data_IF_555865913795
#
_entry.id   IF_555865913795
#
_cell.length_a   1.000
_cell.length_b   1.000
_cell.length_c   1.000
_cell.angle_alpha   90.00
_cell.angle_beta   90.00
_cell.angle_gamma   90.00
#
_symmetry.space_group_name_H-M   'P 1'
#
loop_
_entity.id
_entity.type
_entity.pdbx_description
1 polymer ?
#
# COMPACT_ATOMS: atom_id res chain seq x y z
N UNK A 1 -15.12 13.41 -3.47
CA UNK A 1 -13.89 13.49 -4.18
C UNK A 1 -12.70 13.73 -3.15
N UNK A 2 -11.60 13.07 -3.47
CA UNK A 2 -10.59 12.82 -2.90
C UNK A 2 -9.62 13.83 -3.06
N UNK A 3 -8.47 14.45 -1.75
CA UNK A 3 -7.60 15.05 -2.59
C UNK A 3 -6.30 14.01 -2.39
N UNK A 4 -6.08 12.75 -2.00
CA UNK A 4 -5.39 12.12 -2.26
C UNK A 4 -5.98 10.57 -2.12
N UNK A 5 -5.84 9.54 -3.28
CA UNK A 5 -6.19 8.18 -3.03
C UNK A 5 -4.95 7.52 -2.75
N UNK A 6 -4.92 6.30 -2.24
CA UNK A 6 -3.94 5.42 -1.65
C UNK A 6 -4.63 4.06 -2.27
N UNK A 7 -4.21 3.66 -3.60
CA UNK A 7 -4.20 2.70 -4.70
C UNK A 7 -3.69 1.49 -4.21
N UNK A 8 -4.03 0.19 -4.43
CA UNK A 8 -3.21 -0.92 -3.80
C UNK A 8 -4.03 -2.24 -4.44
N UNK A 9 -5.01 -2.11 -5.25
CA UNK A 9 -6.13 -3.28 -5.62
C UNK A 9 -5.18 -2.97 -7.48
N UNK A 10 -5.28 -2.56 -8.41
CA UNK A 10 -4.86 -2.57 -9.50
C UNK A 10 -6.20 -2.51 -10.80
N UNK A 11 -5.84 -2.57 -11.79
CA UNK A 11 -6.87 -3.20 -12.68
C UNK A 11 -7.76 -1.96 -13.01
N UNK A 12 -9.09 -2.50 -12.88
CA UNK A 12 -10.40 -1.50 -13.09
C UNK A 12 -10.66 -0.58 -11.88
N UNK A 13 -9.81 -0.55 -10.35
CA UNK A 13 -9.87 0.23 -9.35
C UNK A 13 -8.70 0.90 -9.37
N UNK A 14 -7.69 1.27 -10.46
CA UNK A 14 -6.66 1.94 -10.44
C UNK A 14 -7.85 3.18 -11.44
N UNK A 15 -7.87 2.59 -12.19
CA UNK A 15 -8.63 3.20 -13.34
C UNK A 15 -9.76 4.25 -12.88
N UNK A 16 -10.83 3.59 -12.07
CA UNK A 16 -11.86 4.39 -11.30
C UNK A 16 -11.34 5.32 -10.24
N UNK A 17 -10.35 5.00 -9.46
CA UNK A 17 -9.28 5.96 -8.58
C UNK A 17 -8.99 7.57 -9.61
N UNK A 18 -8.73 7.20 -10.05
CA UNK A 18 -8.10 8.65 -11.55
C UNK A 18 -9.27 9.52 -12.14
N UNK A 19 -10.69 8.71 -12.29
CA UNK A 19 -12.26 9.89 -12.25
C UNK A 19 -12.80 10.33 -10.84
N UNK A 20 -12.13 9.55 -9.44
CA UNK A 20 -12.40 9.86 -7.96
C UNK A 20 -11.61 10.75 -7.35
N UNK A 21 -10.78 11.17 -8.29
CA UNK A 21 -9.56 12.18 -7.18
C UNK A 21 -10.06 13.60 -7.68
N UNK A 22 -10.23 14.41 -6.69
CA UNK A 22 -10.36 15.62 -6.95
C UNK A 22 -9.22 16.57 -7.86
N UNK A 23 -9.96 17.51 -8.39
CA UNK A 23 -9.25 18.35 -9.65
C UNK A 23 -8.21 18.87 -8.75
N UNK A 24 -6.64 18.78 -9.26
CA UNK A 24 -5.36 19.37 -8.23
C UNK A 24 -4.80 17.78 -7.19
N UNK A 25 -5.85 17.06 -7.39
CA UNK A 25 -5.18 16.14 -6.15
C UNK A 25 -4.76 14.50 -6.53
N UNK A 26 -4.39 14.01 -6.14
CA UNK A 26 -2.90 13.06 -6.62
C UNK A 26 -3.33 11.38 -6.04
N UNK A 27 -3.26 10.40 -7.20
CA UNK A 27 -3.31 8.59 -6.92
C UNK A 27 -1.81 8.18 -6.18
N UNK A 28 -1.58 7.72 -5.54
CA UNK A 28 -0.62 6.87 -5.16
C UNK A 28 -0.72 5.49 -5.31
N UNK A 29 -0.69 4.49 -6.58
CA UNK A 29 -0.42 3.46 -6.76
C UNK A 29 1.03 2.59 -5.98
N UNK A 30 0.41 1.82 -5.00
CA UNK A 30 1.21 1.27 -4.40
C UNK A 30 1.01 -0.42 -4.43
N UNK A 31 0.03 -1.24 -5.16
CA UNK A 31 -0.31 -2.46 -4.96
C UNK A 31 -0.76 -2.93 -5.74
N UNK A 32 -0.92 -3.85 -6.27
CA UNK A 32 -1.62 -4.99 -7.30
C UNK A 32 -2.25 -6.05 -6.83
N UNK A 33 -3.09 -6.26 -5.28
CA UNK A 33 -3.83 -6.88 -5.32
C UNK A 33 -4.58 -8.41 -6.09
N UNK A 34 -5.39 -7.00 -7.52
CA UNK A 34 -6.22 -7.81 -8.16
C UNK A 34 -5.25 -9.30 -8.91
N UNK A 35 -3.95 -8.69 -8.90
CA UNK A 35 -3.61 -9.35 -10.30
C UNK A 35 -4.05 -9.33 -11.39
N UNK A 36 -4.79 -8.14 -11.95
CA UNK A 36 -5.36 -8.06 -12.96
C UNK A 36 -4.51 -7.17 -13.95
N UNK A 37 -4.00 -7.53 -15.00
CA UNK A 37 -3.44 -6.41 -15.91
C UNK A 37 -3.70 -4.80 -15.98
N UNK A 38 -2.95 -4.34 -15.60
CA UNK A 38 -3.06 -2.70 -15.16
C UNK A 38 -3.34 -1.80 -16.37
N UNK A 39 -4.21 -1.07 -15.46
CA UNK A 39 -5.39 0.06 -16.45
C UNK A 39 -4.48 0.95 -17.50
N UNK A 40 -4.62 1.07 -19.06
CA UNK A 40 -4.36 2.21 -19.74
C UNK A 40 -3.81 3.02 -19.23
N UNK A 41 -2.42 3.51 -19.13
CA UNK A 41 -1.61 4.64 -18.61
C UNK A 41 -2.67 5.96 -19.03
N UNK A 42 -2.97 6.92 -18.02
CA UNK A 42 -3.53 8.05 -18.32
C UNK A 42 -2.53 9.00 -19.54
N UNK A 43 -2.95 9.07 -20.23
CA UNK A 43 -2.22 10.42 -21.47
C UNK A 43 -2.44 11.64 -20.30
N UNK A 44 -1.08 12.36 -20.39
CA UNK A 44 -0.94 13.87 -20.22
C UNK A 44 -2.10 15.10 -20.87
N UNK A 45 -2.34 14.60 -21.84
CA UNK A 45 -3.96 15.20 -21.86
C UNK A 45 -4.74 15.12 -21.03
N UNK A 46 -5.17 14.06 -20.23
CA UNK A 46 -5.97 13.43 -19.23
C UNK A 46 -6.03 14.52 -17.65
N UNK A 47 -4.93 13.90 -17.43
CA UNK A 47 -4.08 14.58 -16.34
C UNK A 47 -4.12 16.18 -16.30
N UNK A 48 -3.94 16.88 -17.48
CA UNK A 48 -3.97 18.09 -17.31
C UNK A 48 -5.28 18.90 -17.28
N UNK A 49 -5.82 17.66 -17.42
CA UNK A 49 -7.20 19.03 -17.69
C UNK A 49 -8.20 19.08 -16.45
N UNK A 50 -7.87 18.25 -15.31
CA UNK A 50 -8.14 17.90 -13.73
C UNK A 50 -6.83 18.53 -13.32
N UNK A 51 -5.82 18.64 -13.39
CA UNK A 51 -4.79 19.19 -12.74
C UNK A 51 -3.85 18.07 -11.80
N UNK A 52 -4.42 16.35 -12.65
CA UNK A 52 -4.53 15.25 -11.29
C UNK A 52 -2.53 15.07 -11.66
N UNK A 53 -2.50 14.27 -10.06
CA UNK A 53 -1.35 13.75 -10.50
C UNK A 53 -1.08 12.04 -10.18
N UNK A 54 -0.61 11.15 -10.66
CA UNK A 54 -0.53 9.38 -10.77
C UNK A 54 0.94 9.23 -10.35
N UNK A 55 0.91 8.68 -9.08
CA UNK A 55 2.25 8.43 -8.49
C UNK A 55 2.60 6.64 -8.45
N UNK A 56 3.96 6.21 -8.59
CA UNK A 56 4.39 5.01 -7.97
C UNK A 56 4.70 5.20 -7.16
N UNK A 57 4.35 4.23 -5.73
CA UNK A 57 5.68 4.15 -4.70
C UNK A 57 5.69 2.58 -3.92
N UNK A 58 6.83 2.28 -3.98
CA UNK A 58 7.59 1.01 -3.99
C UNK A 58 8.26 0.99 -2.69
N UNK A 59 8.10 0.41 -1.78
CA UNK A 59 9.28 0.54 -0.26
C UNK A 59 10.31 -0.48 -0.63
N UNK A 60 10.22 -1.53 -1.41
CA UNK A 60 10.87 -2.16 -1.61
C UNK A 60 11.58 -2.07 -2.71
N UNK A 61 11.33 -1.30 -3.71
CA UNK A 61 12.82 -0.63 -4.68
C UNK A 61 13.22 0.54 -3.66
N UNK A 62 12.61 1.14 -3.09
CA UNK A 62 13.01 2.42 -2.80
C UNK A 62 14.59 1.92 -1.17
N UNK A 63 14.12 0.58 -0.48
CA UNK A 63 14.56 0.30 0.46
C UNK A 63 15.82 -0.92 -0.38
N UNK A 64 16.29 -1.24 -1.56
CA UNK A 64 17.03 -1.71 -2.91
C UNK A 64 17.97 -0.37 -3.12
N UNK A 65 17.44 0.90 -3.64
CA UNK A 65 18.16 2.00 -4.22
C UNK A 65 18.07 3.04 -3.40
N UNK A 66 18.06 3.51 -2.35
CA UNK A 66 17.86 4.74 -1.44
C UNK A 66 17.83 4.03 -0.12
N UNK A 67 18.82 3.00 0.70
CA UNK A 67 18.57 2.11 1.80
C UNK A 67 18.54 3.12 3.34
N UNK A 68 19.34 4.22 3.12
CA UNK A 68 19.61 4.98 3.87
C UNK A 68 17.83 6.00 4.10
N UNK A 69 17.29 6.71 3.01
CA UNK A 69 15.71 7.16 3.44
C UNK A 69 15.38 5.93 3.59
N UNK A 70 14.93 4.70 3.37
CA UNK A 70 14.14 3.90 3.89
C UNK A 70 13.99 4.08 5.59
N UNK A 71 15.70 3.75 6.00
CA UNK A 71 15.96 3.34 7.09
C UNK A 71 15.34 4.58 7.91
N UNK A 72 15.47 6.11 7.70
CA UNK A 72 15.16 6.60 8.41
C UNK A 72 13.33 7.03 8.17
N UNK A 73 12.64 6.45 7.41
CA UNK A 73 11.57 6.67 7.03
C UNK A 73 10.87 5.63 8.11
N UNK A 74 11.32 4.40 8.62
CA UNK A 74 11.20 3.63 9.35
C UNK A 74 11.50 4.06 10.48
N UNK A 75 12.48 4.67 11.11
CA UNK A 75 12.49 5.24 12.23
C UNK A 75 12.04 6.43 12.88
N UNK A 76 11.46 7.18 11.39
CA UNK A 76 10.13 8.34 11.69
C UNK A 76 8.75 7.51 12.02
N UNK A 77 8.16 6.60 11.30
CA UNK A 77 7.06 5.66 11.88
C UNK A 77 7.28 4.74 13.44
N UNK A 78 8.29 4.79 13.57
CA UNK A 78 8.62 4.16 14.79
C UNK A 78 8.30 5.28 16.08
N UNK A 79 9.04 6.30 15.98
CA UNK A 79 8.76 7.67 16.50
C UNK A 79 7.37 8.14 16.82
N UNK A 80 6.61 7.88 15.62
CA UNK A 80 4.89 8.44 15.69
C UNK A 80 4.56 7.22 16.79
N UNK A 81 4.65 6.12 16.92
CA UNK A 81 4.12 5.25 17.96
C UNK A 81 4.46 5.62 19.18
N UNK A 82 5.65 6.11 19.58
CA UNK A 82 5.83 7.19 20.87
C UNK A 82 4.67 8.52 21.31
N UNK A 83 4.62 8.88 20.21
CA UNK A 83 3.91 10.36 20.01
C UNK A 83 2.04 9.69 19.57
N UNK A 84 1.84 8.55 20.13
CA UNK A 84 0.44 8.35 20.06
C UNK A 84 -0.27 7.38 19.17
N UNK A 85 0.65 7.22 18.09
CA UNK A 85 -0.15 6.20 16.81
C UNK A 85 -0.41 5.04 17.23
N UNK A 86 -1.47 4.75 17.19
CA UNK A 86 -2.10 3.28 18.09
C UNK A 86 -2.06 2.56 16.73
N UNK A 87 -1.23 1.18 16.56
CA UNK A 87 -1.38 0.43 15.61
C UNK A 87 -2.02 -1.28 16.38
N UNK A 88 -2.87 -1.58 15.07
CA UNK A 88 -3.77 -2.51 15.23
C UNK A 88 -2.76 -3.66 16.35
N UNK A 89 -3.55 -4.32 17.31
CA UNK A 89 -2.75 -5.63 18.07
C UNK A 89 -2.54 -6.89 16.67
N UNK A 90 -1.15 -7.37 16.01
CA UNK A 90 -1.29 -8.37 15.48
C UNK A 90 -1.88 -9.76 15.69
N UNK A 91 -2.26 -10.63 14.84
CA UNK A 91 -2.01 -12.23 15.43
C UNK A 91 -1.33 -12.74 15.29
N UNK A 92 -0.40 -13.12 16.83
CA UNK A 92 0.82 -13.69 16.98
C UNK A 92 0.15 -15.40 16.77
N UNK A 93 0.86 -16.09 16.01
CA UNK A 93 0.88 -17.31 15.70
C UNK A 93 2.03 -18.19 16.17
N UNK A 94 2.23 -19.50 17.09
CA UNK A 94 3.43 -20.16 17.04
C UNK A 94 4.17 -20.59 15.79
N UNK A 95 5.03 -21.45 15.77
CA UNK A 95 5.94 -21.97 14.31
C UNK A 95 5.59 -22.91 13.71
N UNK A 96 5.16 -23.46 14.48
CA UNK A 96 4.13 -25.05 14.45
C UNK A 96 2.65 -24.98 13.42
N UNK A 97 2.51 -23.53 13.48
CA UNK A 97 1.16 -22.88 12.59
C UNK A 97 1.09 -21.78 11.54
N UNK A 98 2.81 -21.70 11.32
CA UNK A 98 2.96 -21.25 9.90
C UNK A 98 2.24 -21.45 8.95
N UNK A 99 2.03 -22.27 8.46
CA UNK A 99 1.30 -23.24 6.95
C UNK A 99 0.42 -22.91 7.50
N UNK A 100 -0.84 -22.92 8.46
CA UNK A 100 -2.00 -22.59 8.73
C UNK A 100 -2.25 -21.31 8.29
N UNK A 101 -1.00 -20.62 9.08
CA UNK A 101 -1.30 -19.50 9.21
C UNK A 101 -1.16 -18.36 7.26
N UNK A 102 -0.40 -19.05 7.16
CA UNK A 102 -0.24 -17.96 5.18
C UNK A 102 -1.33 -18.56 4.58
N UNK A 103 -1.85 -20.11 4.61
CA UNK A 103 -3.28 -20.16 3.80
C UNK A 103 -4.22 -19.71 4.28
N UNK A 104 -4.36 -19.47 5.45
CA UNK A 104 -5.42 -18.19 6.07
C UNK A 104 -5.41 -16.83 5.04
N UNK A 105 -4.35 -16.40 5.30
CA UNK A 105 -4.04 -14.88 5.14
C UNK A 105 -4.05 -15.10 3.08
N UNK A 106 -3.82 -16.22 2.28
CA UNK A 106 -3.74 -15.69 1.29
C UNK A 106 -5.18 -16.29 0.32
N UNK A 107 -5.71 -16.95 1.65
CA UNK A 107 -7.42 -17.14 0.95
C UNK A 107 -8.36 -15.90 1.64
N UNK A 108 -7.64 -14.81 2.13
CA UNK A 108 -8.58 -13.28 2.49
C UNK A 108 -8.95 -13.90 3.54
N UNK A 109 -9.05 -14.79 4.71
CA UNK A 109 -9.61 -14.79 5.66
C UNK A 109 -9.23 -14.27 7.17
N UNK A 110 -7.57 -14.11 7.11
CA UNK A 110 -6.65 -12.62 7.81
C UNK A 110 -7.16 -11.72 7.87
N UNK A 111 -7.90 -11.68 9.00
CA UNK A 111 -8.45 -10.27 9.07
C UNK A 111 -7.55 -8.91 9.64
N UNK A 112 -6.31 -9.53 9.83
CA UNK A 112 -5.18 -8.71 10.90
C UNK A 112 -4.29 -8.72 10.27
N UNK A 113 -2.64 -8.03 10.56
CA UNK A 113 -1.52 -8.61 10.45
C UNK A 113 -1.27 -9.78 11.28
N UNK A 114 -0.48 -10.84 10.40
CA UNK A 114 -0.34 -12.55 11.00
C UNK A 114 1.53 -11.97 11.41
N UNK A 115 1.84 -12.83 12.75
CA UNK A 115 2.63 -12.28 13.42
C UNK A 115 3.06 -13.61 13.82
N UNK A 116 4.35 -14.65 13.07
CA UNK A 116 4.79 -15.93 13.52
C UNK A 116 6.01 -15.60 14.42
N UNK A 117 5.58 -16.16 15.52
CA UNK A 117 6.74 -16.47 16.93
C UNK A 117 7.64 -17.13 16.73
N UNK A 118 8.41 -16.90 16.27
CA UNK A 118 9.95 -17.61 15.99
C UNK A 118 10.61 -17.76 17.68
N UNK A 119 10.46 -19.22 18.04
CA UNK A 119 11.53 -19.41 19.18
C UNK A 119 12.79 -19.60 19.26
#
# INVERSE_FOLDING_TARGET
>A
MFDIILESIGGDVLANSLTEVASGGTVISYGAAAAQKDAVTPTPGELRTRNVSLAGSSIINLSRTVPTATRNLIESVLALTEEDLVTPVPRIVPWEDAITAHVEQANGHGTRKTVVRIN
#
